data_IF_869756648435
#
_entry.id   IF_869756648435
#
_cell.length_a   1.000
_cell.length_b   1.000
_cell.length_c   1.000
_cell.angle_alpha   90.00
_cell.angle_beta   90.00
_cell.angle_gamma   90.00
#
_symmetry.space_group_name_H-M   'P 1'
#
loop_
_entity.id
_entity.type
_entity.pdbx_description
1 polymer ?
#
# COMPACT_ATOMS: atom_id res chain seq x y z
N UNK A 1 12.01 8.97 -8.07
CA UNK A 1 11.81 8.43 -9.39
C UNK A 1 10.07 8.50 -9.18
N UNK A 2 10.01 9.33 -10.51
CA UNK A 2 8.31 9.10 -10.10
C UNK A 2 7.93 8.41 -11.80
N UNK A 3 7.29 7.54 -11.90
CA UNK A 3 6.74 6.95 -12.76
C UNK A 3 5.89 7.78 -13.72
N UNK A 4 6.23 7.90 -15.21
CA UNK A 4 5.54 8.66 -16.20
C UNK A 4 4.62 8.36 -16.27
N UNK A 5 3.27 8.89 -16.95
CA UNK A 5 1.89 8.48 -16.88
C UNK A 5 1.85 7.62 -18.23
N UNK A 6 1.23 6.11 -18.12
CA UNK A 6 1.20 5.03 -18.97
C UNK A 6 2.54 4.21 -18.50
N UNK A 7 3.29 4.25 -17.42
CA UNK A 7 4.44 3.31 -17.07
C UNK A 7 3.52 2.35 -16.57
N UNK A 8 4.19 1.10 -16.54
CA UNK A 8 3.68 -0.31 -15.77
C UNK A 8 5.09 -0.17 -14.69
N UNK A 9 5.14 -0.27 -13.74
CA UNK A 9 6.22 -0.82 -12.80
C UNK A 9 5.83 -2.60 -12.19
N UNK A 10 6.30 -3.15 -12.47
CA UNK A 10 6.14 -4.65 -11.80
C UNK A 10 7.31 -4.70 -10.48
N UNK A 11 6.95 -5.02 -9.58
CA UNK A 11 7.23 -5.75 -8.38
C UNK A 11 7.19 -7.11 -8.13
N UNK A 12 8.46 -7.67 -8.17
CA UNK A 12 8.65 -9.50 -7.99
C UNK A 12 7.83 -9.67 -6.68
N UNK A 13 7.73 -10.87 -5.99
CA UNK A 13 7.34 -11.49 -4.88
C UNK A 13 8.93 -11.07 -3.69
N UNK A 14 8.63 -10.47 -2.76
CA UNK A 14 9.48 -10.88 -1.60
C UNK A 14 10.32 -9.11 -2.01
N UNK A 15 9.97 -8.30 -2.57
CA UNK A 15 10.57 -6.90 -2.92
C UNK A 15 9.77 -5.57 -2.27
N UNK A 16 10.24 -5.27 -0.95
CA UNK A 16 9.64 -4.17 -0.52
C UNK A 16 9.50 -2.85 -1.09
N UNK A 17 8.41 -2.60 -1.09
CA UNK A 17 7.81 -1.64 -2.14
C UNK A 17 7.00 -0.32 -1.17
N UNK A 18 6.75 0.97 -1.87
CA UNK A 18 6.11 1.86 -1.38
C UNK A 18 5.93 2.97 -2.77
N UNK A 19 4.72 3.35 -2.61
CA UNK A 19 4.33 4.22 -3.62
C UNK A 19 3.46 5.83 -2.83
N UNK A 20 4.06 7.04 -3.53
CA UNK A 20 3.43 8.16 -3.05
C UNK A 20 2.42 9.01 -4.38
N UNK A 21 1.08 9.64 -4.13
CA UNK A 21 0.61 9.86 -5.43
C UNK A 21 1.54 11.14 -5.27
N UNK A 22 2.05 11.73 -7.08
CA UNK A 22 2.14 13.09 -6.50
C UNK A 22 2.05 14.20 -6.60
N UNK A 23 2.46 15.40 -5.89
CA UNK A 23 1.69 16.31 -5.52
C UNK A 23 1.14 16.85 -6.70
N UNK A 24 0.03 17.54 -6.59
CA UNK A 24 -1.01 17.95 -7.27
C UNK A 24 -2.22 16.78 -7.99
N UNK A 25 -2.10 15.54 -7.64
CA UNK A 25 -2.59 14.58 -8.92
C UNK A 25 -3.31 13.77 -7.66
N UNK A 26 -4.60 13.73 -7.97
CA UNK A 26 -5.61 12.74 -7.26
C UNK A 26 -5.48 11.72 -6.93
N UNK A 27 -5.06 10.72 -8.00
CA UNK A 27 -4.85 9.15 -7.74
C UNK A 27 -3.21 8.66 -8.49
N UNK A 28 -2.66 7.76 -7.65
CA UNK A 28 -2.03 6.75 -8.12
C UNK A 28 -3.20 5.98 -8.53
N UNK A 29 -2.49 4.89 -9.85
CA UNK A 29 -3.03 4.06 -10.31
C UNK A 29 -2.42 2.80 -9.43
N UNK A 30 -3.55 2.24 -8.45
CA UNK A 30 -3.87 0.70 -7.93
C UNK A 30 -3.01 -0.27 -8.46
N UNK A 31 -1.93 -0.88 -7.73
CA UNK A 31 -1.25 -2.19 -8.15
C UNK A 31 -2.18 -3.10 -8.51
N UNK A 32 -1.99 -3.62 -10.04
CA UNK A 32 -2.54 -4.90 -10.41
C UNK A 32 -1.81 -6.07 -9.55
N UNK A 33 -2.75 -6.96 -8.61
CA UNK A 33 -1.82 -7.66 -8.71
C UNK A 33 -2.52 -9.15 -9.41
N UNK A 34 -1.72 -10.01 -10.28
CA UNK A 34 -1.73 -10.94 -11.22
C UNK A 34 -2.20 -12.52 -10.80
N UNK A 35 -2.40 -12.58 -9.15
CA UNK A 35 -2.97 -13.70 -8.50
C UNK A 35 -4.09 -13.43 -7.06
N UNK A 36 -4.66 -13.97 -7.03
CA UNK A 36 -5.66 -13.89 -5.59
C UNK A 36 -4.83 -13.65 -4.25
N UNK A 37 -4.13 -12.56 -4.55
CA UNK A 37 -3.12 -12.08 -3.44
C UNK A 37 -3.29 -11.67 -1.96
N UNK A 38 -4.61 -11.84 -2.09
CA UNK A 38 -4.89 -11.75 -0.21
C UNK A 38 -5.69 -10.04 -0.06
N UNK A 39 -4.60 -9.07 -0.64
CA UNK A 39 -4.55 -8.11 -0.17
C UNK A 39 -5.56 -7.20 -1.09
N UNK A 40 -6.68 -7.68 -1.72
CA UNK A 40 -7.97 -7.21 -2.26
C UNK A 40 -9.02 -7.54 -1.09
N UNK A 41 -8.54 -8.13 -0.64
CA UNK A 41 -9.91 -8.68 0.95
C UNK A 41 -9.09 -8.14 2.15
N UNK A 42 -7.55 -8.13 2.24
CA UNK A 42 -7.24 -6.95 3.37
C UNK A 42 -7.87 -5.72 3.27
N UNK A 43 -7.67 -5.04 1.91
CA UNK A 43 -7.79 -3.83 1.84
C UNK A 43 -9.39 -3.26 2.21
N UNK A 44 -10.59 -4.35 1.62
CA UNK A 44 -11.66 -4.38 1.90
C UNK A 44 -12.45 -4.21 3.56
N UNK A 45 -11.59 -5.28 4.14
CA UNK A 45 -11.77 -5.24 5.41
C UNK A 45 -11.29 -4.04 6.33
N UNK A 46 -10.52 -3.55 5.68
CA UNK A 46 -9.62 -2.47 6.52
C UNK A 46 -10.80 -1.13 6.17
N UNK A 47 -11.58 -1.13 5.15
CA UNK A 47 -11.97 0.21 4.59
C UNK A 47 -13.45 -0.15 5.45
N UNK A 48 -13.41 -1.66 6.48
CA UNK A 48 -14.97 -1.39 7.64
C UNK A 48 -14.14 -1.02 8.78
N UNK A 49 -13.17 -1.02 8.84
CA UNK A 49 -12.44 -0.77 10.44
C UNK A 49 -13.01 0.61 10.80
N UNK A 50 -13.42 1.30 11.95
CA UNK A 50 -13.56 2.30 12.53
C UNK A 50 -12.00 3.17 12.87
N UNK A 51 -11.83 4.15 12.96
CA UNK A 51 -10.32 4.76 13.43
C UNK A 51 -9.65 4.71 14.51
N UNK A 52 -10.59 3.92 15.33
CA UNK A 52 -10.11 3.61 16.57
C UNK A 52 -9.59 2.10 16.72
N UNK A 53 -10.00 1.17 15.78
CA UNK A 53 -9.66 -0.20 15.03
C UNK A 53 -8.35 0.10 14.21
N UNK A 54 -8.46 0.89 13.42
CA UNK A 54 -7.64 1.39 12.60
C UNK A 54 -6.07 1.98 13.02
N UNK A 55 -6.36 2.61 14.18
CA UNK A 55 -5.54 3.32 14.77
C UNK A 55 -4.70 2.23 16.31
N UNK A 56 -5.24 1.27 16.39
CA UNK A 56 -4.61 -0.43 17.04
C UNK A 56 -3.70 -0.87 15.89
N UNK A 57 -2.37 -0.80 16.35
CA UNK A 57 -1.80 -1.44 15.44
C UNK A 57 -1.66 -2.86 15.88
N UNK A 58 -2.42 -3.09 17.14
CA UNK A 58 -2.32 -5.32 16.99
C UNK A 58 -3.69 -5.69 15.91
N UNK A 59 -4.89 -4.65 15.84
CA UNK A 59 -5.97 -5.02 15.08
C UNK A 59 -5.26 -5.08 13.72
N UNK A 60 -4.40 -4.20 13.11
CA UNK A 60 -4.37 -3.71 11.91
C UNK A 60 -3.17 -4.65 11.67
N UNK A 61 -1.87 -5.24 12.35
CA UNK A 61 -1.20 -6.25 12.15
C UNK A 61 -1.23 -7.87 12.11
N UNK A 62 -2.41 -7.93 12.61
CA UNK A 62 -3.36 -9.61 12.76
C UNK A 62 -3.94 -9.63 11.64
N UNK A 63 -4.44 -8.55 11.43
CA UNK A 63 -5.39 -8.46 9.71
C UNK A 63 -4.63 -8.71 8.51
N UNK A 64 -3.49 -8.03 8.84
CA UNK A 64 -2.08 -8.04 7.63
C UNK A 64 -1.45 -9.44 7.42
N UNK A 65 -1.43 -10.34 8.70
CA UNK A 65 -1.05 -11.53 8.42
C UNK A 65 -1.89 -12.60 8.13
N UNK A 66 -2.90 -12.44 8.10
CA UNK A 66 -4.13 -12.77 8.30
C UNK A 66 -4.10 -13.07 6.53
N UNK A 67 -3.80 -12.16 5.62
CA UNK A 67 -3.95 -12.01 4.12
C UNK A 67 -2.85 -12.29 3.74
N UNK A 68 -1.69 -12.82 4.27
CA UNK A 68 -0.70 -12.24 4.10
C UNK A 68 0.51 -11.25 3.34
N UNK A 69 0.06 -10.00 3.86
CA UNK A 69 0.13 -8.94 3.90
C UNK A 69 1.93 -8.61 4.79
N UNK A 70 2.34 -7.92 4.54
CA UNK A 70 3.74 -7.51 5.77
C UNK A 70 3.63 -6.49 5.54
N UNK A 71 3.19 -4.86 6.32
CA UNK A 71 3.43 -3.62 6.24
C UNK A 71 5.06 -3.34 7.44
N UNK A 72 5.72 -3.16 6.29
CA UNK A 72 6.82 -2.40 6.79
C UNK A 72 7.00 -1.58 7.52
N UNK A 73 6.34 -0.35 7.81
CA UNK A 73 5.72 0.35 8.47
C UNK A 73 6.17 1.72 7.38
N UNK A 74 6.88 2.99 7.88
CA UNK A 74 6.85 4.06 7.68
C UNK A 74 7.82 3.83 6.12
N UNK A 75 7.14 4.34 5.11
CA UNK A 75 7.93 4.53 3.95
C UNK A 75 9.21 5.19 4.08
N UNK A 76 9.95 5.07 3.35
CA UNK A 76 11.41 5.74 3.69
C UNK A 76 11.19 7.22 2.99
N UNK A 77 11.41 8.75 3.34
CA UNK A 77 11.63 9.44 3.20
C UNK A 77 12.05 9.57 1.65
N UNK A 78 11.61 10.15 0.54
CA UNK A 78 12.36 10.80 -0.83
C UNK A 78 12.63 12.06 -0.42
N UNK A 79 13.97 11.88 -1.23
CA UNK A 79 14.32 13.67 -1.36
C UNK A 79 13.65 14.06 -2.55
N UNK A 80 13.32 15.26 -2.68
CA UNK A 80 11.89 16.15 -3.63
C UNK A 80 10.94 15.63 -3.87
N UNK A 81 10.21 15.12 -3.19
CA UNK A 81 8.83 14.99 -2.78
C UNK A 81 8.02 15.47 -1.49
N UNK A 82 8.29 17.13 -1.71
CA UNK A 82 7.58 17.60 -0.48
C UNK A 82 6.00 17.13 -0.41
N UNK A 83 5.68 16.60 0.67
CA UNK A 83 4.24 16.56 1.39
C UNK A 83 3.53 17.71 1.74
#
# INVERSE_FOLDING_TARGET
MAAPTGACLHVPPGIEHACAVAVGREAAQVPRFDRPSGIERCLAELDQMNDAEFEDGVTTSELHDKHGVVNAGRAPERPGIDC
#
